data_IF_143915592790
#
_entry.id   IF_143915592790
#
_cell.length_a   1.000
_cell.length_b   1.000
_cell.length_c   1.000
_cell.angle_alpha   90.00
_cell.angle_beta   90.00
_cell.angle_gamma   90.00
#
_symmetry.space_group_name_H-M   'P 1'
#
loop_
_entity.id
_entity.type
_entity.pdbx_description
1 polymer ?
#
# COMPACT_ATOMS: atom_id res chain seq x y z
N UNK A 1 -29.32 29.46 18.27
CA UNK A 1 -29.12 29.57 17.76
C UNK A 1 -28.71 29.06 18.15
N UNK A 2 -28.44 28.44 17.60
CA UNK A 2 -28.12 28.51 17.51
C UNK A 2 -27.90 27.42 17.33
N UNK A 3 -28.19 27.26 16.84
CA UNK A 3 -27.11 26.82 16.49
C UNK A 3 -26.74 25.99 16.33
N UNK A 4 -27.02 25.88 16.19
CA UNK A 4 -26.36 25.05 15.83
C UNK A 4 -26.15 24.40 15.72
N UNK A 5 -26.56 24.81 15.72
CA UNK A 5 -25.47 24.62 14.93
C UNK A 5 -25.13 23.80 15.04
N UNK A 6 -25.33 23.71 15.05
CA UNK A 6 -24.26 23.48 14.55
C UNK A 6 -23.90 22.77 14.61
N UNK A 7 -24.02 22.43 14.35
CA UNK A 7 -23.46 21.92 14.11
C UNK A 7 -22.41 21.59 14.11
N UNK A 8 -22.86 21.29 13.72
CA UNK A 8 -22.24 20.82 13.26
C UNK A 8 -21.49 20.41 13.47
N UNK A 9 -21.32 20.95 13.60
CA UNK A 9 -20.17 20.54 13.11
C UNK A 9 -19.86 20.34 13.67
N UNK A 10 -19.79 20.23 12.91
CA UNK A 10 -19.06 19.87 13.23
C UNK A 10 -18.07 19.45 13.85
N UNK A 11 -17.96 19.69 13.69
CA UNK A 11 -16.59 18.93 14.36
C UNK A 11 -16.37 17.33 14.10
N UNK A 12 -17.35 17.38 13.45
CA UNK A 12 -17.40 16.08 12.65
C UNK A 12 -16.95 15.78 11.80
N UNK A 13 -15.88 17.04 11.37
CA UNK A 13 -15.11 16.39 10.32
C UNK A 13 -13.50 15.83 10.74
N UNK A 14 -13.08 15.90 12.26
CA UNK A 14 -12.50 15.28 12.59
C UNK A 14 -12.40 13.65 13.24
N UNK A 15 -14.03 13.36 13.28
CA UNK A 15 -14.11 11.99 13.32
C UNK A 15 -14.58 11.65 12.12
N UNK A 16 -14.31 12.01 11.19
CA UNK A 16 -14.66 11.52 9.45
C UNK A 16 -13.62 10.71 9.32
N UNK A 17 -12.54 12.05 9.44
CA UNK A 17 -11.13 11.57 8.47
C UNK A 17 -10.84 9.91 9.46
N UNK A 18 -11.15 9.63 10.77
CA UNK A 18 -10.65 8.64 11.18
C UNK A 18 -11.69 7.16 10.62
N UNK A 19 -12.96 7.44 10.01
CA UNK A 19 -13.29 6.47 9.71
C UNK A 19 -13.33 6.29 7.78
N UNK A 20 -13.05 5.33 7.35
CA UNK A 20 -12.91 5.24 6.12
C UNK A 20 -13.66 4.42 5.46
N UNK A 21 -14.60 4.93 4.15
CA UNK A 21 -15.86 4.11 3.77
C UNK A 21 -14.95 2.84 3.01
N UNK A 22 -15.90 1.85 2.43
CA UNK A 22 -15.38 0.68 1.91
C UNK A 22 -14.97 1.17 0.22
N UNK A 23 -15.61 1.92 -0.01
CA UNK A 23 -15.34 2.64 -1.21
C UNK A 23 -14.04 3.45 -1.16
N UNK A 24 -13.71 4.41 -0.31
CA UNK A 24 -12.71 4.65 -0.42
C UNK A 24 -11.24 4.09 -0.26
N UNK A 25 -12.01 2.87 0.41
CA UNK A 25 -10.95 2.08 1.16
C UNK A 25 -9.98 1.50 -0.11
N UNK A 26 -10.90 1.10 -1.16
CA UNK A 26 -10.71 0.26 -2.26
C UNK A 26 -9.77 1.39 -3.12
N UNK A 27 -10.44 2.43 -3.43
CA UNK A 27 -9.89 3.42 -3.84
C UNK A 27 -8.20 3.65 -3.55
N UNK A 28 -8.20 3.85 -2.42
CA UNK A 28 -6.87 4.20 -2.07
C UNK A 28 -5.71 2.57 -2.42
N UNK A 29 -6.74 1.46 -1.86
CA UNK A 29 -5.99 0.26 -1.94
C UNK A 29 -5.43 0.26 -3.14
N UNK A 30 -6.35 0.21 -4.01
CA UNK A 30 -5.97 0.20 -6.00
C UNK A 30 -4.88 0.98 -6.43
N UNK A 31 -4.60 2.51 -5.67
CA UNK A 31 -3.85 3.41 -6.25
C UNK A 31 -2.38 2.45 -5.65
N UNK A 32 -2.53 2.08 -4.63
CA UNK A 32 -1.51 0.90 -4.14
C UNK A 32 -0.88 0.25 -5.19
N UNK A 33 -1.83 -1.01 -5.74
CA UNK A 33 -1.45 -1.55 -6.26
C UNK A 33 -0.80 -1.79 -7.86
N UNK A 34 -1.85 -0.70 -8.45
CA UNK A 34 -1.68 0.32 -9.78
C UNK A 34 0.48 0.91 -9.63
N UNK A 35 0.07 1.68 -8.74
CA UNK A 35 1.60 1.76 -8.41
C UNK A 35 2.87 1.01 -8.17
N UNK A 36 2.28 0.09 -7.89
CA UNK A 36 3.47 -1.12 -7.74
C UNK A 36 3.53 -1.91 -9.26
N UNK A 37 2.42 -2.01 -10.01
CA UNK A 37 2.70 -2.43 -11.22
C UNK A 37 3.07 -1.35 -12.42
N UNK A 38 2.72 -0.46 -12.20
CA UNK A 38 3.70 0.70 -13.13
C UNK A 38 4.74 0.99 -12.71
N UNK A 39 5.39 0.72 -11.65
CA UNK A 39 6.77 0.69 -11.21
C UNK A 39 7.63 -0.51 -12.03
N UNK A 40 7.33 -1.53 -11.48
CA UNK A 40 7.87 -2.67 -12.62
C UNK A 40 7.23 -2.71 -13.86
N UNK A 41 6.93 -2.13 -14.46
CA UNK A 41 6.64 -2.10 -15.98
C UNK A 41 7.94 -1.25 -16.07
N UNK A 42 7.98 0.07 -15.68
CA UNK A 42 9.06 0.86 -15.96
C UNK A 42 10.43 0.50 -15.69
N UNK A 43 10.74 -0.66 -14.74
CA UNK A 43 12.33 -0.95 -14.26
C UNK A 43 12.53 -2.09 -15.21
N UNK A 44 11.22 -2.55 -15.47
CA UNK A 44 11.50 -3.84 -16.98
C UNK A 44 11.92 -2.99 -18.55
N UNK A 45 11.32 -1.98 -18.82
CA UNK A 45 11.67 -0.97 -19.83
C UNK A 45 13.27 -0.10 -19.72
N UNK A 46 13.22 0.38 -18.91
CA UNK A 46 13.94 0.68 -18.67
C UNK A 46 15.11 0.78 -17.72
N UNK A 47 15.09 -0.07 -16.81
CA UNK A 47 16.35 -0.47 -16.12
C UNK A 47 16.37 -1.89 -16.38
N UNK A 48 15.71 -2.76 -17.21
CA UNK A 48 16.24 -4.14 -17.44
C UNK A 48 16.31 -4.91 -16.25
N UNK A 49 15.29 -4.49 -14.98
CA UNK A 49 15.17 -5.25 -13.87
C UNK A 49 13.73 -6.22 -13.97
N UNK A 50 13.94 -7.58 -13.91
CA UNK A 50 12.82 -8.39 -13.71
C UNK A 50 12.53 -8.73 -12.86
N UNK A 51 11.19 -8.08 -12.29
CA UNK A 51 10.47 -8.49 -11.55
C UNK A 51 9.17 -8.82 -12.11
N UNK A 52 8.56 -9.97 -12.23
CA UNK A 52 7.01 -10.04 -12.49
C UNK A 52 5.88 -9.78 -11.57
N UNK A 53 4.70 -9.34 -12.17
CA UNK A 53 3.85 -8.97 -11.16
C UNK A 53 2.54 -9.53 -11.73
N UNK A 54 1.91 -10.02 -11.28
CA UNK A 54 1.03 -11.29 -11.20
C UNK A 54 -0.35 -10.32 -10.19
N UNK A 55 -2.07 -9.74 -10.99
CA UNK A 55 -2.72 -9.24 -10.13
C UNK A 55 -3.61 -9.94 -10.24
N UNK A 56 -4.93 -10.24 -8.99
CA UNK A 56 -5.95 -11.30 -8.96
C UNK A 56 -6.97 -10.33 -7.92
N UNK A 57 -7.85 -9.92 -9.01
CA UNK A 57 -8.63 -9.24 -7.53
C UNK A 57 -7.57 -8.27 -7.09
N UNK A 58 -7.61 -8.33 -5.09
CA UNK A 58 -6.97 -7.49 -4.26
C UNK A 58 -5.70 -8.09 -4.15
N UNK A 59 -5.31 -8.99 -4.48
CA UNK A 59 -3.89 -9.81 -4.23
C UNK A 59 -2.99 -9.12 -5.39
N UNK A 60 -1.84 -9.18 -5.32
CA UNK A 60 -0.75 -9.34 -6.22
C UNK A 60 0.88 -9.54 -5.37
N UNK A 61 0.76 -10.69 -6.58
CA UNK A 61 1.90 -11.00 -6.43
C UNK A 61 3.62 -10.50 -7.15
N UNK A 62 4.46 -10.40 -6.24
CA UNK A 62 5.46 -9.85 -6.99
C UNK A 62 6.62 -11.39 -6.73
N UNK A 63 7.05 -11.98 -8.05
CA UNK A 63 7.73 -12.73 -8.63
C UNK A 63 9.48 -12.43 -9.10
N UNK A 64 10.41 -12.83 -8.44
CA UNK A 64 11.43 -12.50 -8.60
C UNK A 64 12.55 -13.37 -9.30
N UNK A 65 13.18 -13.48 -9.91
CA UNK A 65 14.43 -14.26 -10.88
C UNK A 65 14.92 -15.67 -9.78
N UNK A 66 15.35 -15.13 -9.08
CA UNK A 66 15.22 -16.01 -7.73
C UNK A 66 14.25 -16.92 -7.56
N UNK A 67 13.11 -16.87 -7.84
CA UNK A 67 11.70 -17.55 -7.60
C UNK A 67 11.34 -17.44 -6.01
N UNK A 68 11.87 -16.04 -5.75
CA UNK A 68 11.20 -16.04 -4.21
C UNK A 68 9.81 -14.82 -4.78
N UNK A 69 8.64 -14.59 -3.67
CA UNK A 69 7.94 -13.52 -3.95
C UNK A 69 7.77 -12.67 -2.80
N UNK A 70 7.33 -11.71 -3.38
CA UNK A 70 6.03 -10.43 -2.08
C UNK A 70 5.02 -10.81 -2.64
N UNK A 71 3.88 -10.51 -1.37
CA UNK A 71 3.09 -10.62 -2.03
C UNK A 71 1.93 -9.25 -0.83
N UNK A 72 1.27 -8.82 -1.86
CA UNK A 72 0.50 -7.86 -1.38
C UNK A 72 -1.35 -7.78 -1.43
N UNK A 73 -1.81 -7.72 -0.50
CA UNK A 73 -3.31 -8.45 -0.28
C UNK A 73 -4.13 -7.19 0.43
N UNK A 74 -4.88 -6.87 -0.75
CA UNK A 74 -6.13 -6.17 0.20
C UNK A 74 -6.81 -6.83 1.12
N UNK A 75 -7.60 -6.34 2.20
CA UNK A 75 -7.98 -6.84 3.22
C UNK A 75 -9.21 -6.03 3.56
N UNK A 76 -10.28 -6.11 2.86
CA UNK A 76 -11.66 -4.66 3.12
C UNK A 76 -12.10 -5.09 4.51
N UNK A 77 -12.59 -6.64 5.05
CA UNK A 77 -13.32 -5.98 6.03
C UNK A 77 -12.39 -5.53 7.61
N UNK A 78 -11.05 -5.08 7.03
CA UNK A 78 -10.84 -5.17 8.48
C UNK A 78 -10.04 -3.18 7.58
N UNK A 79 -10.23 -2.99 6.60
CA UNK A 79 -9.38 -1.76 5.70
C UNK A 79 -8.44 -1.87 5.92
N UNK A 80 -7.44 -2.77 5.60
CA UNK A 80 -6.00 -2.90 5.86
C UNK A 80 -5.12 -3.37 4.60
N UNK A 81 -4.24 -2.88 4.52
CA UNK A 81 -3.43 -3.93 3.36
C UNK A 81 -1.98 -4.76 4.20
N UNK A 82 -2.27 -5.84 3.19
CA UNK A 82 -1.41 -6.83 4.07
C UNK A 82 -0.03 -6.66 2.60
N UNK A 83 1.20 -7.04 3.73
CA UNK A 83 2.51 -7.29 2.74
C UNK A 83 3.22 -8.69 3.32
N UNK A 84 3.29 -9.71 2.72
CA UNK A 84 3.86 -11.25 3.27
C UNK A 84 5.04 -10.96 2.12
N UNK A 85 6.16 -10.82 3.07
CA UNK A 85 7.94 -10.96 2.56
C UNK A 85 8.30 -12.30 3.28
N UNK A 86 9.84 -12.48 2.54
CA UNK A 86 10.74 -13.27 3.42
C UNK A 86 10.89 -13.19 5.13
N UNK A 87 11.11 -11.66 5.36
CA UNK A 87 11.01 -11.72 6.61
C UNK A 87 10.08 -12.01 7.52
N UNK A 88 8.31 -11.72 6.97
CA UNK A 88 7.36 -11.88 7.73
C UNK A 88 5.99 -11.17 7.55
N UNK A 89 5.66 -11.02 7.85
CA UNK A 89 4.23 -10.05 6.81
C UNK A 89 3.61 -8.90 8.26
N UNK A 90 2.97 -8.22 7.46
CA UNK A 90 2.84 -6.61 7.85
C UNK A 90 1.63 -6.46 7.90
N UNK A 91 0.88 -5.43 8.79
CA UNK A 91 -0.32 -5.07 8.23
C UNK A 91 -0.28 -3.29 8.22
N UNK A 92 -1.33 -3.22 7.28
CA UNK A 92 -1.06 -1.25 7.35
C UNK A 92 -2.28 -1.08 7.13
N UNK A 93 -2.54 0.01 7.26
CA UNK A 93 -3.96 0.83 8.05
C UNK A 93 -3.61 2.25 7.13
N UNK A 94 -4.61 3.00 6.54
CA UNK A 94 -4.46 4.35 6.12
C UNK A 94 -4.42 5.72 7.49
N UNK A 95 -3.55 5.95 7.57
CA UNK A 95 -3.08 7.30 8.71
C UNK A 95 -2.76 8.16 8.18
N UNK A 96 -3.45 9.32 7.93
CA UNK A 96 -3.45 10.45 7.44
C UNK A 96 -2.16 10.77 6.03
N UNK A 97 -3.32 10.09 5.02
CA UNK A 97 -2.93 9.54 3.68
C UNK A 97 -2.24 8.69 3.23
N UNK A 98 -1.62 7.87 4.20
CA UNK A 98 0.01 7.12 4.80
C UNK A 98 -0.55 5.79 5.05
N UNK A 99 -0.24 4.43 4.20
CA UNK A 99 -0.29 3.48 4.85
C UNK A 99 0.85 2.80 6.04
N UNK A 100 0.30 2.92 6.99
CA UNK A 100 0.84 2.49 8.40
C UNK A 100 1.00 1.24 8.76
N UNK A 101 1.96 0.62 9.29
CA UNK A 101 2.30 -0.48 9.89
C UNK A 101 1.81 -0.77 11.19
N UNK A 102 0.28 -1.47 11.63
CA UNK A 102 0.10 -1.15 12.53
C UNK A 102 0.70 -1.74 13.95
N UNK A 103 1.82 -2.22 13.57
CA UNK A 103 2.79 -2.49 15.22
C UNK A 103 3.76 -1.55 15.17
N UNK A 104 3.86 -0.14 14.21
CA UNK A 104 4.73 0.66 14.26
C UNK A 104 6.24 0.09 13.38
N UNK A 105 6.23 -0.76 12.25
CA UNK A 105 7.46 -1.14 11.72
C UNK A 105 7.66 0.72 10.61
N UNK A 106 6.03 1.16 10.48
CA UNK A 106 6.51 2.66 9.44
C UNK A 106 5.40 2.05 8.23
N UNK A 107 6.21 2.87 7.56
CA UNK A 107 5.01 3.48 6.14
C UNK A 107 5.45 2.59 5.16
N UNK A 108 4.19 1.83 4.32
CA UNK A 108 4.12 0.47 3.44
C UNK A 108 5.22 0.80 2.27
N UNK A 109 5.35 2.17 1.82
CA UNK A 109 6.14 1.87 0.22
C UNK A 109 7.79 1.35 0.94
N UNK A 110 8.04 2.32 2.24
CA UNK A 110 9.26 2.63 3.03
C UNK A 110 9.74 0.97 3.03
N UNK A 111 8.78 -0.02 3.35
CA UNK A 111 8.70 -1.20 3.73
C UNK A 111 9.18 -1.95 2.72
N UNK A 112 8.19 -2.05 1.83
CA UNK A 112 7.83 -2.72 0.62
C UNK A 112 9.62 -2.42 -0.15
N UNK A 113 9.99 -1.34 -0.14
CA UNK A 113 10.87 -0.71 -0.80
C UNK A 113 12.57 -1.94 -0.55
N UNK A 114 12.45 -1.95 1.15
CA UNK A 114 13.25 -3.01 1.65
C UNK A 114 12.96 -4.15 1.30
N UNK A 115 11.99 -4.84 1.19
CA UNK A 115 11.93 -6.29 1.04
C UNK A 115 12.17 -6.69 -0.54
N UNK A 116 12.05 -5.36 -1.44
CA UNK A 116 12.06 -5.72 -2.60
C UNK A 116 13.67 -5.49 -2.98
N UNK A 117 14.64 -4.71 -2.25
CA UNK A 117 15.89 -4.70 -2.88
C UNK A 117 16.74 -5.68 -1.64
N UNK A 118 16.59 -6.26 -0.74
CA UNK A 118 16.44 -7.41 -0.43
C UNK A 118 16.25 -8.62 -1.50
N UNK A 119 15.38 -8.90 -1.30
CA UNK A 119 15.53 -10.21 -2.83
C UNK A 119 15.91 -9.80 -4.42
N UNK A 120 15.91 -8.39 -4.47
CA UNK A 120 16.26 -8.11 -5.74
C UNK A 120 18.19 -8.36 -5.73
N UNK A 121 18.45 -8.34 -4.39
CA UNK A 121 20.26 -7.47 -4.04
C UNK A 121 20.59 -6.65 -4.54
N UNK A 122 19.84 -5.60 -4.55
CA UNK A 122 20.55 -4.48 -5.34
C UNK A 122 19.89 -3.38 -4.64
N UNK A 123 20.06 -2.10 -4.22
CA UNK A 123 18.99 -0.76 -3.98
C UNK A 123 17.71 -0.23 -5.06
N UNK A 124 16.39 -0.38 -4.29
CA UNK A 124 15.72 -0.30 -5.27
C UNK A 124 14.70 0.55 -4.52
N UNK A 125 13.25 1.61 -4.65
CA UNK A 125 12.91 2.32 -4.23
C UNK A 125 11.48 2.43 -4.98
N UNK A 126 10.65 2.32 -4.45
CA UNK A 126 9.34 2.61 -5.24
C UNK A 126 8.29 2.96 -4.30
N UNK A 127 7.58 3.92 -4.77
CA UNK A 127 7.10 4.76 -4.65
C UNK A 127 5.64 5.34 -4.38
N UNK A 128 4.66 6.48 -3.80
CA UNK A 128 3.35 5.83 -4.31
C UNK A 128 3.29 6.00 -5.20
N UNK A 129 3.67 7.00 -5.69
CA UNK A 129 3.15 7.35 -7.41
C UNK A 129 4.10 7.23 -8.20
N UNK A 130 4.20 6.60 -9.22
CA UNK A 130 5.06 6.56 -10.57
C UNK A 130 5.34 7.43 -11.45
N UNK A 131 4.30 8.68 -11.13
CA UNK A 131 4.37 10.22 -11.91
C UNK A 131 5.38 10.78 -11.46
#
# INVERSE_FOLDING_TARGET
MPGPTSRSDSPAASSQSAVLSDSEFHARANEVLSAIEATLVSWLQEDEIDIDSQRTGGLLELQFPSGSKIVVNTQPPLHELWLAARTGGYHFRLVGGEWIDTRGGGEFFAMLSREISAQAGRPLVIARSAA
#
